data_IF_684575367997
#
_entry.id   IF_684575367997
#
_cell.length_a   1.000
_cell.length_b   1.000
_cell.length_c   1.000
_cell.angle_alpha   90.00
_cell.angle_beta   90.00
_cell.angle_gamma   90.00
#
_symmetry.space_group_name_H-M   'P 1'
#
loop_
_entity.id
_entity.type
_entity.pdbx_description
1 polymer ?
#
# COMPACT_ATOMS: atom_id res chain seq x y z
N UNK A 1 1.14 21.62 0.53
CA UNK A 1 0.93 19.99 0.73
C UNK A 1 1.69 20.32 2.04
N UNK A 2 0.44 19.83 3.19
CA UNK A 2 0.75 19.32 4.82
C UNK A 2 1.49 18.00 4.23
N UNK A 3 2.92 17.81 5.30
CA UNK A 3 3.46 16.75 5.51
C UNK A 3 3.24 15.01 5.06
N UNK A 4 1.74 15.14 5.51
CA UNK A 4 0.85 14.17 5.47
C UNK A 4 0.59 13.85 4.57
N UNK A 5 -0.54 14.64 4.15
CA UNK A 5 -1.05 14.81 2.84
C UNK A 5 0.37 13.73 1.48
N UNK A 6 1.80 14.47 1.49
CA UNK A 6 2.48 13.83 0.66
C UNK A 6 3.04 12.63 1.28
N UNK A 7 2.97 12.10 2.09
CA UNK A 7 3.38 10.98 2.52
C UNK A 7 2.12 10.13 2.13
N UNK A 8 0.85 10.63 2.04
CA UNK A 8 -0.38 9.82 1.47
C UNK A 8 0.17 9.79 0.07
N UNK A 9 0.08 10.44 -0.46
CA UNK A 9 0.81 10.40 -2.12
C UNK A 9 2.14 9.56 -2.63
N UNK A 10 2.69 9.13 -1.47
CA UNK A 10 3.90 8.79 -1.99
C UNK A 10 3.58 7.16 -1.61
N UNK A 11 2.72 6.65 -0.64
CA UNK A 11 1.81 5.24 -0.54
C UNK A 11 1.51 5.05 -1.70
N UNK A 12 0.27 6.28 -2.28
CA UNK A 12 -0.55 5.78 -2.74
C UNK A 12 -0.07 5.41 -4.62
N UNK A 13 1.00 5.85 -4.46
CA UNK A 13 2.16 5.87 -5.62
C UNK A 13 2.88 4.39 -6.26
N UNK A 14 3.34 4.27 -4.96
CA UNK A 14 4.89 3.21 -4.45
C UNK A 14 4.07 1.82 -4.62
N UNK A 15 2.58 2.00 -4.04
CA UNK A 15 1.98 0.83 -3.39
C UNK A 15 1.77 0.03 -4.89
N UNK A 16 1.03 0.49 -6.04
CA UNK A 16 0.63 0.41 -7.45
C UNK A 16 1.59 -0.03 -8.19
N UNK A 17 2.79 0.60 -8.03
CA UNK A 17 4.03 0.13 -8.66
C UNK A 17 4.65 -1.24 -7.98
N UNK A 18 4.60 -1.04 -6.90
CA UNK A 18 5.55 -2.66 -6.41
C UNK A 18 4.40 -3.86 -6.56
N UNK A 19 3.26 -3.32 -6.29
CA UNK A 19 1.91 -4.42 -7.28
C UNK A 19 2.42 -4.83 -8.54
N UNK A 20 2.37 -4.20 -9.14
CA UNK A 20 2.74 -4.35 -10.67
C UNK A 20 4.16 -4.77 -10.71
N UNK A 21 4.94 -4.46 -10.27
CA UNK A 21 6.68 -5.04 -10.18
C UNK A 21 6.56 -6.24 -9.90
N UNK A 22 5.77 -6.95 -8.70
CA UNK A 22 5.59 -7.96 -8.10
C UNK A 22 5.00 -9.20 -9.18
N UNK A 23 3.95 -8.96 -9.61
CA UNK A 23 2.78 -9.31 -11.14
C UNK A 23 3.88 -9.34 -12.13
N UNK A 24 4.38 -9.02 -12.54
CA UNK A 24 5.05 -9.07 -13.67
C UNK A 24 6.27 -10.28 -13.41
N UNK A 25 7.22 -9.46 -12.54
CA UNK A 25 8.46 -10.57 -11.98
C UNK A 25 7.69 -12.11 -11.86
N UNK A 26 6.47 -12.08 -11.32
CA UNK A 26 5.79 -13.62 -10.99
C UNK A 26 5.48 -14.40 -12.63
N UNK A 27 4.80 -13.41 -13.44
CA UNK A 27 4.63 -13.57 -14.83
C UNK A 27 5.86 -14.47 -15.86
N UNK A 28 7.00 -13.03 -15.31
CA UNK A 28 8.33 -13.75 -16.16
C UNK A 28 8.71 -14.89 -15.82
N UNK A 29 8.81 -15.04 -14.47
CA UNK A 29 9.45 -16.64 -13.86
C UNK A 29 8.31 -17.50 -13.67
N UNK A 30 7.86 -17.31 -14.40
CA UNK A 30 6.39 -18.55 -14.52
C UNK A 30 6.73 -18.85 -16.36
N UNK A 31 6.97 -18.13 -17.32
CA UNK A 31 7.74 -18.43 -18.33
C UNK A 31 6.44 -19.56 -19.32
N UNK A 32 5.33 -19.05 -18.76
CA UNK A 32 4.16 -19.47 -19.73
C UNK A 32 3.81 -20.74 -19.15
N UNK A 33 4.52 -21.43 -17.81
CA UNK A 33 4.15 -22.67 -17.26
C UNK A 33 3.54 -22.48 -15.90
N UNK A 34 2.62 -23.63 -15.15
CA UNK A 34 1.74 -23.29 -13.88
C UNK A 34 1.97 -22.08 -12.92
N UNK A 35 1.33 -21.07 -12.86
CA UNK A 35 1.66 -19.99 -11.66
C UNK A 35 2.05 -20.54 -10.30
N UNK A 36 1.27 -21.67 -10.14
CA UNK A 36 1.40 -22.32 -8.65
C UNK A 36 2.87 -23.05 -8.49
N UNK A 37 3.80 -23.03 -9.57
CA UNK A 37 4.98 -23.68 -9.56
C UNK A 37 6.18 -22.56 -9.13
N UNK A 38 5.61 -21.30 -9.25
CA UNK A 38 6.63 -19.97 -9.16
C UNK A 38 6.96 -20.35 -7.71
N UNK A 39 8.84 -20.00 -7.71
CA UNK A 39 9.06 -19.47 -6.51
C UNK A 39 8.80 -18.27 -5.78
N UNK A 40 7.37 -17.87 -5.39
CA UNK A 40 6.58 -16.13 -5.44
C UNK A 40 6.95 -15.72 -4.13
N UNK A 41 7.99 -16.92 -3.26
CA UNK A 41 8.10 -16.33 -1.68
C UNK A 41 9.31 -15.60 -1.47
N UNK A 42 10.30 -15.20 -2.16
CA UNK A 42 11.32 -14.45 -2.30
C UNK A 42 11.43 -13.23 -3.29
N UNK A 43 10.12 -13.47 -3.91
CA UNK A 43 9.52 -12.35 -5.09
C UNK A 43 8.74 -10.91 -4.23
N UNK A 44 8.11 -11.87 -3.44
CA UNK A 44 7.00 -11.18 -2.28
C UNK A 44 7.47 -10.43 -1.55
N UNK A 45 8.33 -10.96 -0.56
CA UNK A 45 9.64 -10.41 0.27
C UNK A 45 10.13 -9.00 -0.39
N UNK A 46 11.01 -9.33 -1.22
CA UNK A 46 11.82 -8.18 -1.89
C UNK A 46 10.99 -7.23 -2.50
N UNK A 47 9.62 -7.44 -2.87
CA UNK A 47 8.50 -6.44 -3.19
C UNK A 47 8.00 -5.73 -2.51
N UNK A 48 7.72 -6.35 -1.16
CA UNK A 48 6.97 -5.76 0.68
C UNK A 48 8.60 -5.13 0.61
N UNK A 49 9.82 -5.19 0.68
CA UNK A 49 11.15 -4.89 1.73
C UNK A 49 11.42 -3.70 0.84
N UNK A 50 11.19 -3.66 -0.86
CA UNK A 50 11.76 -2.60 -1.65
C UNK A 50 10.50 -1.95 -1.50
N UNK A 51 9.51 -1.90 -1.74
CA UNK A 51 8.01 -0.95 -1.20
C UNK A 51 7.86 -0.26 -0.17
N UNK A 52 8.54 -0.88 0.86
CA UNK A 52 8.60 -0.22 2.00
C UNK A 52 9.97 0.82 2.33
N UNK A 53 11.34 0.20 1.82
CA UNK A 53 12.53 1.10 1.83
C UNK A 53 12.00 2.61 0.37
N UNK A 54 11.90 1.97 -0.34
CA UNK A 54 11.37 3.23 -1.45
C UNK A 54 9.94 4.38 -0.66
N UNK A 55 8.68 3.57 0.25
CA UNK A 55 8.55 4.95 0.25
C UNK A 55 9.50 5.77 1.59
N UNK A 56 10.09 5.09 2.40
CA UNK A 56 11.01 5.70 3.57
C UNK A 56 11.79 6.79 2.41
N UNK A 57 12.33 5.85 2.08
CA UNK A 57 13.49 7.36 1.18
C UNK A 57 12.49 8.01 0.88
N UNK A 58 11.42 8.22 -0.32
CA UNK A 58 10.68 9.16 -0.90
C UNK A 58 10.22 10.00 -0.16
N UNK A 59 9.94 9.96 1.49
CA UNK A 59 9.21 9.90 2.19
C UNK A 59 9.92 11.33 3.16
N UNK A 60 11.52 10.63 3.08
CA UNK A 60 12.90 11.15 3.39
C UNK A 60 13.07 12.41 2.87
N UNK A 61 13.53 12.24 1.52
CA UNK A 61 13.60 13.30 0.46
C UNK A 61 12.32 13.94 0.45
N UNK A 62 11.38 14.15 0.66
CA UNK A 62 10.27 14.83 0.56
C UNK A 62 10.50 15.78 2.00
N UNK A 63 10.77 15.34 2.72
CA UNK A 63 10.91 16.45 4.09
C UNK A 63 11.80 16.94 4.19
N UNK A 64 13.21 16.78 3.46
CA UNK A 64 14.48 17.44 2.87
C UNK A 64 14.08 18.90 2.68
N UNK A 65 13.30 18.35 1.13
CA UNK A 65 12.79 19.42 -0.12
C UNK A 65 12.05 20.08 0.56
N UNK A 66 11.34 19.63 1.36
CA UNK A 66 10.02 20.86 2.04
C UNK A 66 11.02 21.92 2.93
N UNK A 67 11.78 21.32 4.42
CA UNK A 67 12.20 21.97 5.14
C UNK A 67 13.40 23.08 4.58
N UNK A 68 13.72 22.86 3.05
CA UNK A 68 14.89 23.61 2.26
C UNK A 68 13.52 24.71 1.68
N UNK A 69 12.42 24.24 1.45
CA UNK A 69 11.76 26.05 0.57
C UNK A 69 10.83 26.55 2.04
N UNK A 70 10.21 26.09 3.27
CA UNK A 70 9.77 26.57 4.25
C UNK A 70 9.74 25.74 5.23
N UNK A 71 11.16 26.72 6.50
CA UNK A 71 11.52 26.36 7.61
C UNK A 71 10.60 26.37 8.51
N UNK A 72 9.46 26.98 8.35
CA UNK A 72 8.69 27.21 9.61
C UNK A 72 7.26 26.61 9.14
N UNK A 73 6.84 25.87 8.23
CA UNK A 73 5.53 25.20 8.22
C UNK A 73 6.16 23.72 8.62
N UNK A 74 6.84 22.93 9.22
CA UNK A 74 7.33 21.95 9.02
C UNK A 74 6.45 21.09 10.68
N UNK A 75 5.62 22.30 11.21
CA UNK A 75 5.99 21.06 12.83
C UNK A 75 4.40 20.78 13.25
N UNK A 76 3.04 21.12 12.35
CA UNK A 76 1.65 21.25 13.18
C UNK A 76 1.02 20.39 12.30
N UNK A 77 1.12 18.99 12.75
CA UNK A 77 -0.17 17.75 12.86
C UNK A 77 -1.63 18.31 13.46
N UNK A 78 -2.29 18.55 13.07
CA UNK A 78 -3.55 19.45 13.04
C UNK A 78 -4.62 18.32 13.32
N UNK A 79 -5.74 18.83 14.30
CA UNK A 79 -6.86 17.83 14.69
C UNK A 79 -7.51 17.33 13.23
N UNK A 80 -7.12 17.98 12.36
CA UNK A 80 -7.82 17.33 11.06
C UNK A 80 -7.10 16.09 10.37
N UNK A 81 -6.20 16.21 10.17
CA UNK A 81 -4.59 15.14 9.96
C UNK A 81 -5.23 14.04 10.48
N UNK A 82 -4.92 14.35 12.04
CA UNK A 82 -5.43 12.85 13.04
C UNK A 82 -7.07 12.20 12.28
N UNK A 83 -8.00 12.95 12.06
CA UNK A 83 -9.82 12.42 11.81
C UNK A 83 -9.15 11.94 10.55
N UNK A 84 -8.63 12.57 8.89
CA UNK A 84 -8.40 11.95 7.85
C UNK A 84 -7.48 10.99 7.89
N UNK A 85 -6.45 10.64 8.84
CA UNK A 85 -5.86 9.16 9.36
C UNK A 85 -7.17 8.17 10.06
N UNK A 86 -7.31 8.48 10.84
CA UNK A 86 -8.70 7.67 11.45
C UNK A 86 -9.69 7.08 10.72
N UNK A 87 -10.11 7.84 9.32
CA UNK A 87 -11.12 7.72 8.39
C UNK A 87 -10.30 6.64 7.76
N UNK A 88 -9.16 7.35 7.28
CA UNK A 88 -8.31 6.29 6.13
C UNK A 88 -8.16 4.78 6.92
N UNK A 89 -7.77 4.71 8.09
CA UNK A 89 -7.47 3.65 8.64
C UNK A 89 -8.89 2.72 9.12
N UNK A 90 -10.10 3.28 8.80
CA UNK A 90 -11.17 2.69 9.17
C UNK A 90 -11.69 1.55 7.74
N UNK A 91 -11.22 2.68 6.26
CA UNK A 91 -11.60 2.36 5.17
C UNK A 91 -10.67 1.07 5.01
N UNK A 92 -9.17 0.89 5.08
CA UNK A 92 -7.97 0.49 5.34
C UNK A 92 -8.67 -1.39 5.51
N UNK A 93 -8.65 -1.19 6.82
CA UNK A 93 -9.70 -2.33 7.19
C UNK A 93 -10.69 -2.84 7.44
N UNK A 94 -11.52 -2.13 6.46
CA UNK A 94 -12.51 -3.02 5.82
C UNK A 94 -12.00 -3.65 4.44
N UNK A 95 -10.95 -3.10 3.96
CA UNK A 95 -10.26 -4.35 2.05
C UNK A 95 -9.85 -5.34 3.47
N UNK A 96 -8.93 -5.63 4.11
CA UNK A 96 -8.34 -5.96 4.57
C UNK A 96 -8.96 -7.12 5.67
N UNK A 97 -10.16 -6.90 6.04
CA UNK A 97 -11.05 -8.37 5.95
C UNK A 97 -11.23 -9.03 5.38
N UNK A 98 -12.17 -8.50 4.43
CA UNK A 98 -12.88 -8.98 3.41
C UNK A 98 -11.07 -9.58 2.38
N UNK A 99 -10.52 -9.55 2.48
CA UNK A 99 -9.01 -9.89 1.56
C UNK A 99 -8.74 -11.30 2.91
N UNK A 100 -8.82 -11.26 4.09
CA UNK A 100 -8.79 -12.25 5.35
C UNK A 100 -9.84 -13.10 5.16
N UNK A 101 -11.48 -12.65 4.74
CA UNK A 101 -12.51 -13.95 4.37
C UNK A 101 -12.52 -14.74 3.40
N UNK A 102 -11.74 -13.97 1.74
CA UNK A 102 -11.06 -14.18 0.86
C UNK A 102 -9.94 -15.43 1.35
N UNK A 103 -9.19 -15.30 2.20
CA UNK A 103 -8.25 -16.20 2.64
C UNK A 103 -8.76 -17.03 3.02
N UNK A 104 -9.68 -17.07 4.00
CA UNK A 104 -10.05 -18.21 4.80
C UNK A 104 -11.27 -19.20 3.82
N UNK A 105 -11.81 -18.61 3.12
CA UNK A 105 -12.78 -19.50 1.31
C UNK A 105 -11.57 -20.21 0.93
N UNK A 106 -10.02 -19.63 0.48
CA UNK A 106 -9.12 -20.45 -0.12
C UNK A 106 -8.88 -21.72 0.69
N UNK A 107 -8.32 -21.23 1.93
CA UNK A 107 -7.82 -22.77 2.65
C UNK A 107 -9.21 -23.90 3.15
N UNK A 108 -10.70 -23.23 2.87
CA UNK A 108 -11.48 -24.45 2.80
C UNK A 108 -11.69 -25.29 1.84
N UNK A 109 -11.11 -24.15 0.39
CA UNK A 109 -11.26 -25.57 -0.67
C UNK A 109 -9.85 -26.23 -0.62
N UNK A 110 -9.19 -26.05 0.19
CA UNK A 110 -7.70 -26.43 0.13
C UNK A 110 -6.51 -25.63 -1.33
N UNK A 111 -7.12 -24.78 -1.84
CA UNK A 111 -6.36 -24.17 -2.92
C UNK A 111 -5.16 -24.23 -2.68
N UNK A 112 -4.08 -23.85 -3.48
CA UNK A 112 -2.88 -23.97 -3.11
C UNK A 112 -2.26 -22.35 -2.50
N UNK A 113 -1.42 -22.52 -1.98
CA UNK A 113 -0.59 -21.58 -0.96
C UNK A 113 -0.02 -20.92 -1.85
N UNK A 114 -0.05 -20.27 -3.01
CA UNK A 114 0.36 -19.46 -3.91
C UNK A 114 -1.27 -18.90 -4.26
N UNK A 115 -2.05 -18.87 -4.28
CA UNK A 115 -3.34 -18.48 -4.38
C UNK A 115 -3.83 -17.48 -2.82
N UNK A 116 -3.70 -18.73 -1.98
CA UNK A 116 -3.86 -17.97 -0.33
C UNK A 116 -2.98 -16.44 -0.13
N UNK A 117 -1.58 -16.89 -0.06
CA UNK A 117 -0.86 -15.98 -0.38
C UNK A 117 -0.57 -14.24 -1.00
N UNK A 118 -0.87 -14.61 -2.36
CA UNK A 118 -1.52 -13.83 -3.19
C UNK A 118 -2.69 -13.49 -2.98
N UNK A 119 -3.22 -13.79 -2.79
CA UNK A 119 -4.81 -13.04 -1.82
C UNK A 119 -4.57 -12.20 -0.84
N UNK A 120 -3.84 -12.43 -0.14
CA UNK A 120 -3.75 -11.67 1.12
C UNK A 120 -2.72 -10.59 0.76
N UNK A 121 -2.12 -10.68 -0.10
CA UNK A 121 -0.95 -9.45 -0.43
C UNK A 121 -1.80 -8.74 -1.34
N UNK A 122 -2.72 -8.59 -2.31
CA UNK A 122 -3.39 -7.98 -3.00
C UNK A 122 -4.71 -7.12 -2.10
N UNK A 123 -5.09 -7.96 -1.01
CA UNK A 123 -5.52 -7.49 0.12
C UNK A 123 -5.16 -6.27 1.04
N UNK A 124 -3.61 -6.40 0.97
CA UNK A 124 -3.09 -5.13 1.61
C UNK A 124 -2.79 -4.08 0.32
N UNK A 125 -2.54 -4.41 -0.14
CA UNK A 125 -2.33 -3.14 -1.92
C UNK A 125 -3.59 -2.54 -2.15
N UNK A 126 -4.58 -3.23 -2.19
CA UNK A 126 -6.27 -2.78 -2.47
C UNK A 126 -6.26 -1.72 -1.33
N UNK A 127 -5.94 -2.46 -0.22
CA UNK A 127 -6.32 -1.76 1.13
C UNK A 127 -5.76 -0.46 1.56
N UNK A 128 -4.36 -0.35 1.42
CA UNK A 128 -3.80 0.92 0.91
C UNK A 128 -3.94 1.91 0.07
N UNK A 129 -4.40 0.99 -1.28
CA UNK A 129 -4.46 2.25 -2.28
C UNK A 129 -6.16 2.68 -1.71
N UNK A 130 -7.05 2.37 -1.60
CA UNK A 130 -8.32 2.51 -0.88
C UNK A 130 -8.02 3.33 0.11
N UNK A 131 -7.52 3.27 0.80
CA UNK A 131 -7.13 3.96 2.02
C UNK A 131 -6.33 5.76 1.72
N UNK A 132 -5.54 5.14 0.75
CA UNK A 132 -4.83 6.40 0.22
C UNK A 132 -5.78 7.28 -0.18
N UNK A 133 -6.41 6.93 -1.29
CA UNK A 133 -7.47 7.71 -2.34
C UNK A 133 -8.10 8.18 -1.34
N UNK A 134 -8.94 7.60 -0.13
CA UNK A 134 -10.04 8.14 0.53
C UNK A 134 -9.49 9.34 1.63
N UNK A 135 -8.18 9.48 1.87
CA UNK A 135 -7.08 10.28 2.56
C UNK A 135 -7.08 11.56 1.50
N UNK A 136 -6.64 11.21 0.36
CA UNK A 136 -6.27 12.39 -0.77
C UNK A 136 -7.75 12.95 -1.00
N UNK A 137 -9.03 12.10 -1.20
CA UNK A 137 -10.26 13.07 -0.90
C UNK A 137 -10.23 13.97 -0.08
N UNK A 138 -10.26 13.29 1.30
CA UNK A 138 -10.63 14.03 2.33
C UNK A 138 -9.88 15.51 2.57
N UNK A 139 -8.44 15.33 1.69
CA UNK A 139 -7.71 16.63 1.94
C UNK A 139 -7.92 17.51 0.83
N UNK A 140 -8.31 17.14 0.32
CA UNK A 140 -9.13 18.04 -1.20
C UNK A 140 -10.83 18.48 -0.51
N UNK A 141 -11.39 17.73 -0.44
CA UNK A 141 -12.99 18.22 -0.44
C UNK A 141 -13.21 18.51 1.32
N UNK A 142 -12.96 18.01 2.48
CA UNK A 142 -13.18 18.09 3.64
C UNK A 142 -13.62 16.35 3.98
N UNK A 143 -13.65 16.11 5.44
CA UNK A 143 -14.18 15.76 6.04
C UNK A 143 -15.90 15.74 5.89
N UNK A 144 -16.42 14.98 5.92
CA UNK A 144 -18.01 15.03 5.56
C UNK A 144 -18.31 14.70 7.23
#
# INVERSE_FOLDING_TARGET
MVYEERNAWAGLIVSPIALVVYVVLVLQQAGGGPLTAVDWFPLMLWTIGGGIVATIVISIVWGILAGMRDPDGAGRSDIRDRDIGRMGGRVEQAFVVIAGLGVIALCAVGADVFWIANTMYLGFAVSALVGGVARVIAYRRGLV
#
